data_IF_993699788211
#
_entry.id   IF_993699788211
#
_cell.length_a   1.000
_cell.length_b   1.000
_cell.length_c   1.000
_cell.angle_alpha   90.00
_cell.angle_beta   90.00
_cell.angle_gamma   90.00
#
_symmetry.space_group_name_H-M   'P 1'
#
loop_
_entity.id
_entity.type
_entity.pdbx_description
1 polymer ?
#
# COMPACT_ATOMS: atom_id res chain seq x y z
N UNK A 1 7.55 8.59 -18.52
CA UNK A 1 6.77 9.30 -17.75
C UNK A 1 5.21 8.71 -17.61
N UNK A 2 5.07 8.01 -16.52
CA UNK A 2 4.35 7.41 -15.98
C UNK A 2 3.07 8.42 -16.05
N UNK A 3 2.19 8.02 -16.93
CA UNK A 3 1.02 8.92 -17.27
C UNK A 3 -0.03 8.23 -16.00
N UNK A 4 -0.49 9.26 -15.26
CA UNK A 4 -1.31 9.05 -14.36
C UNK A 4 -2.80 8.35 -14.59
N UNK A 5 -3.32 7.58 -14.61
CA UNK A 5 -4.66 7.19 -14.68
C UNK A 5 -5.52 7.82 -14.85
N UNK A 6 -6.56 8.00 -15.93
CA UNK A 6 -8.03 8.57 -15.77
C UNK A 6 -8.40 8.59 -14.29
N UNK A 7 -8.28 7.64 -13.46
CA UNK A 7 -9.36 7.31 -12.28
C UNK A 7 -8.52 7.69 -11.31
N UNK A 8 -7.18 7.81 -11.62
CA UNK A 8 -6.21 8.35 -10.35
C UNK A 8 -6.48 10.28 -10.35
N UNK A 9 -6.67 10.71 -11.33
CA UNK A 9 -7.24 12.12 -11.15
C UNK A 9 -8.44 12.76 -10.12
N UNK A 10 -9.43 11.44 -10.17
CA UNK A 10 -10.39 11.24 -9.71
C UNK A 10 -10.43 11.05 -8.06
N UNK A 11 -8.90 10.96 -7.83
CA UNK A 11 -9.08 10.88 -6.59
C UNK A 11 -8.48 12.42 -5.83
N UNK A 12 -8.83 12.65 -4.19
CA UNK A 12 -8.62 13.74 -4.02
C UNK A 12 -7.29 14.12 -3.36
N UNK A 13 -6.56 15.14 -3.13
CA UNK A 13 -4.95 15.07 -3.05
C UNK A 13 -4.40 14.55 -2.05
N UNK A 14 -5.38 14.61 -1.07
CA UNK A 14 -4.58 13.68 0.36
C UNK A 14 -4.41 11.61 -0.03
N UNK A 15 -5.39 11.47 -1.13
CA UNK A 15 -5.33 9.99 -1.50
C UNK A 15 -4.57 9.92 -2.64
N UNK A 16 -4.41 10.97 -3.62
CA UNK A 16 -3.25 11.06 -4.59
C UNK A 16 -1.82 11.07 -3.84
N UNK A 17 -1.66 12.08 -2.25
CA UNK A 17 -0.57 11.99 -1.77
C UNK A 17 0.24 10.49 -1.09
N UNK A 18 -1.13 9.84 -0.50
CA UNK A 18 -0.72 8.74 -0.02
C UNK A 18 -0.52 7.56 -0.96
N UNK A 19 -1.10 7.75 -1.92
CA UNK A 19 -0.96 6.85 -2.92
C UNK A 19 0.45 6.82 -3.54
N UNK A 20 1.12 7.75 -4.16
CA UNK A 20 2.50 8.54 -4.06
C UNK A 20 3.34 7.94 -3.31
N UNK A 21 3.02 8.25 -1.69
CA UNK A 21 4.19 7.35 -0.48
C UNK A 21 4.14 6.08 -0.65
N UNK A 22 3.01 5.60 -1.04
CA UNK A 22 2.88 4.14 -0.83
C UNK A 22 3.71 3.38 -1.92
N UNK A 23 3.73 4.12 -3.13
CA UNK A 23 4.10 3.90 -4.50
C UNK A 23 6.01 3.65 -4.39
N UNK A 24 6.48 5.28 -3.67
CA UNK A 24 7.95 5.12 -3.01
C UNK A 24 8.13 4.03 -2.33
N UNK A 25 7.35 3.37 -1.32
CA UNK A 25 7.76 2.91 -0.49
C UNK A 25 7.78 1.20 -0.60
N UNK A 26 7.30 0.76 -2.04
CA UNK A 26 6.81 0.04 -2.57
C UNK A 26 8.73 -0.42 -3.31
N UNK A 27 9.27 0.83 -3.73
CA UNK A 27 9.88 0.90 -4.83
C UNK A 27 11.28 0.88 -4.19
N UNK A 28 11.28 1.56 -2.67
CA UNK A 28 12.13 1.04 -1.44
C UNK A 28 12.80 -0.14 -1.40
N UNK A 29 11.45 -0.95 -0.40
CA UNK A 29 11.47 -2.15 -0.24
C UNK A 29 11.72 -3.52 -1.52
N UNK A 30 11.64 -2.98 -2.52
CA UNK A 30 12.12 -4.18 -3.73
C UNK A 30 13.53 -3.49 -4.21
N UNK A 31 14.16 -2.52 -3.75
CA UNK A 31 15.70 -2.20 -3.90
C UNK A 31 16.07 -1.85 -3.18
N UNK A 32 15.88 -2.21 -1.80
CA UNK A 32 17.13 -1.96 -0.69
C UNK A 32 16.99 -3.32 0.42
N UNK A 33 15.70 -4.09 -0.11
CA UNK A 33 15.73 -5.38 0.92
C UNK A 33 15.52 -6.47 -0.45
N UNK A 34 16.33 -7.63 0.30
CA UNK A 34 15.97 -8.65 -0.33
C UNK A 34 14.43 -9.76 -0.14
N UNK A 35 13.99 -10.36 -1.30
CA UNK A 35 12.39 -10.98 -1.30
C UNK A 35 12.32 -12.02 0.01
N UNK A 36 13.38 -12.62 0.08
CA UNK A 36 13.44 -13.67 1.01
C UNK A 36 12.61 -13.30 2.79
N UNK A 37 13.48 -12.04 3.09
CA UNK A 37 13.55 -11.33 4.08
C UNK A 37 11.89 -11.08 4.12
N UNK A 38 10.96 -11.00 3.42
CA UNK A 38 9.73 -10.61 3.68
C UNK A 38 8.90 -11.36 4.70
N UNK A 39 9.33 -12.34 4.70
CA UNK A 39 8.78 -13.09 5.90
C UNK A 39 9.50 -13.45 7.63
N UNK A 40 10.22 -12.62 7.17
CA UNK A 40 11.45 -12.19 8.43
C UNK A 40 10.84 -10.89 9.32
N UNK A 41 10.32 -11.29 10.71
CA UNK A 41 9.33 -10.12 11.28
C UNK A 41 10.51 -9.11 11.35
N UNK A 42 11.62 -9.51 12.07
CA UNK A 42 12.76 -8.28 12.14
C UNK A 42 13.54 -7.47 11.17
N UNK A 43 14.04 -8.23 9.97
CA UNK A 43 14.14 -7.17 8.28
C UNK A 43 12.77 -6.44 8.43
N UNK A 44 11.61 -6.74 8.49
CA UNK A 44 10.41 -6.11 7.86
C UNK A 44 10.31 -4.89 8.99
N UNK A 45 10.36 -4.94 10.41
CA UNK A 45 10.10 -4.04 11.32
C UNK A 45 11.56 -3.06 11.39
N UNK A 46 12.84 -3.80 10.88
CA UNK A 46 13.83 -2.52 10.51
C UNK A 46 13.49 -1.76 8.97
N UNK A 47 13.07 -2.11 8.62
CA UNK A 47 12.93 -1.51 7.16
C UNK A 47 11.92 -0.74 7.51
N UNK A 48 10.74 -0.82 8.23
CA UNK A 48 9.62 -0.34 8.27
C UNK A 48 10.03 1.28 9.46
N UNK A 49 10.89 0.99 10.53
CA UNK A 49 11.62 1.60 11.60
C UNK A 49 12.51 3.07 10.89
N UNK A 50 13.24 2.51 9.22
CA UNK A 50 14.07 3.44 8.88
C UNK A 50 13.05 4.44 7.86
N UNK A 51 11.91 3.73 7.46
CA UNK A 51 10.99 4.31 6.40
C UNK A 51 9.81 5.18 6.43
N UNK A 52 9.46 4.33 7.42
CA UNK A 52 7.96 5.11 8.06
C UNK A 52 7.61 6.19 8.36
N UNK A 53 8.57 6.06 9.14
CA UNK A 53 9.18 7.90 10.02
C UNK A 53 9.16 8.59 8.84
N UNK A 54 10.32 8.82 7.99
CA UNK A 54 10.84 9.48 6.94
C UNK A 54 10.04 9.96 5.60
N UNK A 55 9.14 9.20 5.52
CA UNK A 55 8.24 9.51 4.57
C UNK A 55 6.55 9.34 5.12
N UNK A 56 6.38 9.67 6.55
CA UNK A 56 5.59 10.34 7.24
C UNK A 56 4.11 9.46 6.67
N UNK A 57 4.37 8.07 6.55
CA UNK A 57 3.43 7.22 6.92
C UNK A 57 2.72 6.04 7.87
N UNK A 58 1.72 5.70 7.94
CA UNK A 58 1.74 5.04 9.20
C UNK A 58 2.20 3.53 8.58
N UNK A 59 3.11 2.65 9.53
CA UNK A 59 3.50 1.65 9.19
C UNK A 59 1.99 0.78 8.52
N UNK A 60 2.96 -0.30 7.69
CA UNK A 60 1.39 -1.10 7.60
C UNK A 60 1.71 -2.46 8.00
N UNK A 61 0.60 -2.63 7.96
CA UNK A 61 0.72 -4.47 8.79
C UNK A 61 1.40 -4.94 7.02
N UNK A 62 1.97 -6.17 7.57
CA UNK A 62 2.74 -6.74 6.37
C UNK A 62 1.58 -7.39 5.39
N UNK A 63 0.88 -7.92 5.45
CA UNK A 63 -0.11 -8.47 4.80
C UNK A 63 -0.61 -7.20 3.85
N UNK A 64 -1.05 -5.86 4.32
CA UNK A 64 -1.47 -5.01 3.75
C UNK A 64 -0.28 -4.44 2.65
N UNK A 65 0.84 -4.52 2.94
CA UNK A 65 1.65 -4.38 2.50
C UNK A 65 2.29 -5.51 1.07
N UNK A 66 1.85 -6.51 1.13
CA UNK A 66 2.20 -7.41 0.22
C UNK A 66 0.31 -7.52 -0.35
N UNK A 67 -0.50 -6.54 -0.23
CA UNK A 67 -1.39 -6.57 -1.63
C UNK A 67 -1.46 -5.18 -2.08
N UNK A 68 -0.46 -4.20 -1.80
CA UNK A 68 -0.21 -3.08 -2.13
C UNK A 68 0.98 -3.26 -3.32
N UNK A 69 1.71 -4.55 -3.36
CA UNK A 69 2.69 -5.18 -4.04
C UNK A 69 1.96 -5.67 -4.76
N UNK A 70 1.42 -6.80 -4.74
CA UNK A 70 0.47 -7.35 -5.56
C UNK A 70 -0.47 -6.18 -6.73
N UNK A 71 -1.35 -4.96 -5.89
CA UNK A 71 -2.19 -4.23 -7.08
C UNK A 71 -1.84 -3.80 -7.88
N UNK A 72 -0.27 -3.07 -6.87
CA UNK A 72 0.56 -2.33 -8.05
C UNK A 72 1.27 -2.77 -9.33
N UNK A 73 1.48 -4.23 -8.93
CA UNK A 73 1.85 -5.09 -10.15
C UNK A 73 0.72 -5.35 -10.67
N UNK A 74 0.07 -6.02 -10.45
CA UNK A 74 -1.50 -6.30 -10.74
C UNK A 74 -2.05 -5.53 -12.11
N UNK A 75 -1.96 -4.14 -11.78
CA UNK A 75 -2.44 -3.00 -12.71
C UNK A 75 -1.43 -2.44 -13.25
N UNK A 76 -0.18 -2.94 -13.37
CA UNK A 76 0.66 -2.44 -14.43
C UNK A 76 1.12 -1.07 -13.48
N UNK A 77 1.42 -0.56 -12.74
CA UNK A 77 1.47 0.77 -12.12
C UNK A 77 0.80 1.83 -11.72
N UNK A 78 -0.79 1.16 -12.07
CA UNK A 78 -1.80 2.15 -11.42
C UNK A 78 -2.19 2.49 -10.54
N UNK A 79 -1.51 4.02 -10.05
CA UNK A 79 -1.85 4.68 -9.11
C UNK A 79 -3.00 4.94 -7.74
N UNK A 80 -4.06 4.24 -8.67
CA UNK A 80 -5.30 4.20 -8.15
C UNK A 80 -5.39 3.83 -7.09
N UNK A 81 -4.99 2.31 -7.31
CA UNK A 81 -5.53 1.25 -6.85
C UNK A 81 -4.14 0.75 -5.37
N UNK A 82 -2.94 2.30 -5.21
CA UNK A 82 -2.62 2.28 -3.93
C UNK A 82 -3.41 3.35 -2.90
N UNK A 83 -4.02 4.21 -3.89
CA UNK A 83 -4.98 5.12 -3.00
C UNK A 83 -5.48 4.38 -1.39
N UNK A 84 -5.96 5.14 -0.38
CA UNK A 84 -6.68 4.90 0.16
C UNK A 84 -8.25 4.44 0.01
N UNK A 85 -8.64 3.48 -0.04
CA UNK A 85 -10.02 4.13 -0.45
C UNK A 85 -10.99 3.77 0.87
N UNK A 86 -11.89 5.01 0.80
CA UNK A 86 -12.73 4.98 1.77
C UNK A 86 -13.60 3.78 1.98
N UNK A 87 -13.09 3.27 3.47
CA UNK A 87 -13.96 2.25 4.01
C UNK A 87 -15.21 2.30 3.99
N UNK A 88 -15.93 1.89 2.79
CA UNK A 88 -17.59 1.83 2.50
C UNK A 88 -17.84 0.49 4.00
N UNK A 89 -18.36 1.11 4.78
CA UNK A 89 -18.84 0.32 6.20
C UNK A 89 -19.82 -0.54 5.72
N UNK A 90 -19.67 -1.42 4.42
CA UNK A 90 -20.66 -2.11 3.88
C UNK A 90 -20.75 -3.51 3.95
N UNK A 91 -19.37 -4.24 4.16
CA UNK A 91 -18.94 -5.38 4.62
C UNK A 91 -18.88 -5.87 5.77
N UNK A 92 -19.73 -4.96 6.83
CA UNK A 92 -19.16 -5.45 8.21
C UNK A 92 -21.34 -6.12 8.06
N UNK A 93 -22.12 -5.58 7.40
CA UNK A 93 -23.73 -6.27 7.42
C UNK A 93 -23.97 -7.37 7.04
N UNK A 94 -23.06 -8.77 6.44
CA UNK A 94 -23.62 -10.02 5.78
C UNK A 94 -22.58 -10.88 6.98
N UNK A 95 -22.11 -10.93 8.05
CA UNK A 95 -21.08 -12.15 8.57
C UNK A 95 -22.24 -12.75 9.71
N UNK A 96 -23.53 -12.35 9.86
CA UNK A 96 -24.30 -12.50 11.34
C UNK A 96 -24.87 -14.19 10.13
N UNK A 97 -24.48 -15.11 10.39
CA UNK A 97 -24.91 -16.43 10.06
C UNK A 97 -24.93 -16.59 11.39
N UNK A 98 -26.18 -16.61 12.02
CA UNK A 98 -26.63 -17.47 13.55
C UNK A 98 -26.61 -18.92 13.19
N UNK A 99 -25.98 -19.95 13.64
CA UNK A 99 -26.52 -21.22 13.98
C UNK A 99 -28.20 -21.37 15.07
#
# INVERSE_FOLDING_TARGET
>A
MAYASKRFLLLNQLQQDEAKKRRLFIEKYLTETEPHLFLETESWEQFCHQHCAAMQLDKPEREEFAKWCFDFKMWQGDLYVLAPQRVNEEHTANSRVNY
#
